data_IF_946593100024
#
_entry.id   IF_946593100024
#
_cell.length_a   1.000
_cell.length_b   1.000
_cell.length_c   1.000
_cell.angle_alpha   90.00
_cell.angle_beta   90.00
_cell.angle_gamma   90.00
#
_symmetry.space_group_name_H-M   'P 1'
#
loop_
_entity.id
_entity.type
_entity.pdbx_description
1 polymer ?
#
# COMPACT_ATOMS: atom_id res chain seq x y z
N UNK A 1 -21.03 19.56 18.91
CA UNK A 1 -20.57 19.11 19.11
C UNK A 1 -19.30 18.39 18.25
N UNK A 2 -18.66 19.50 17.73
CA UNK A 2 -17.85 19.14 16.27
C UNK A 2 -16.25 18.46 16.56
N UNK A 3 -16.52 17.23 16.38
CA UNK A 3 -15.41 16.73 16.59
C UNK A 3 -14.52 16.78 15.65
N UNK A 4 -13.12 17.87 15.40
CA UNK A 4 -12.28 17.29 15.04
C UNK A 4 -11.40 16.10 14.86
N UNK A 5 -11.74 15.56 14.13
CA UNK A 5 -10.90 14.09 13.67
C UNK A 5 -9.78 14.39 13.12
N UNK A 6 -8.62 14.96 13.13
CA UNK A 6 -7.55 15.42 13.38
C UNK A 6 -7.06 13.97 12.66
N UNK A 7 -7.21 13.49 11.71
CA UNK A 7 -6.44 12.13 10.79
C UNK A 7 -5.14 12.64 10.37
N UNK A 8 -3.91 12.16 11.01
CA UNK A 8 -3.03 12.02 10.23
C UNK A 8 -3.34 11.41 8.84
N UNK A 9 -2.83 11.75 7.90
CA UNK A 9 -2.85 11.70 6.43
C UNK A 9 -2.44 10.05 6.49
N UNK A 10 -3.03 9.44 6.05
CA UNK A 10 -2.68 7.74 5.80
C UNK A 10 -1.44 8.01 5.29
N UNK A 11 -0.44 6.93 5.80
CA UNK A 11 0.83 7.21 4.84
C UNK A 11 0.95 5.38 4.63
N UNK A 12 1.90 4.92 3.56
CA UNK A 12 1.89 3.41 2.87
C UNK A 12 3.52 3.64 2.77
N UNK A 13 4.36 2.40 3.22
CA UNK A 13 5.85 2.22 3.05
C UNK A 13 6.32 1.47 2.34
N UNK A 14 7.08 1.15 1.67
CA UNK A 14 7.44 0.42 0.33
C UNK A 14 9.03 0.26 1.20
N UNK A 15 9.08 -1.39 1.76
CA UNK A 15 10.48 -1.71 2.40
C UNK A 15 11.25 -3.23 1.43
N UNK A 16 12.43 -2.68 1.24
CA UNK A 16 12.98 -3.92 0.47
C UNK A 16 13.55 -4.93 1.41
N UNK A 17 13.58 -6.36 1.36
CA UNK A 17 14.49 -7.01 1.93
C UNK A 17 15.29 -7.82 1.30
N UNK A 18 17.07 -8.09 1.63
CA UNK A 18 17.79 -8.39 0.43
C UNK A 18 17.76 -9.80 0.47
N UNK A 19 16.98 -10.41 1.80
CA UNK A 19 17.13 -11.35 2.63
C UNK A 19 15.30 -11.87 2.57
N UNK A 20 14.76 -12.61 1.51
CA UNK A 20 13.70 -12.92 2.44
C UNK A 20 13.01 -13.54 3.31
N UNK A 21 12.72 -13.15 4.48
CA UNK A 21 12.61 -13.69 5.76
C UNK A 21 11.36 -13.19 6.37
N UNK A 22 10.19 -12.76 5.45
CA UNK A 22 9.05 -12.07 5.78
C UNK A 22 7.83 -13.82 6.30
N UNK A 23 7.20 -14.02 7.90
CA UNK A 23 6.85 -14.76 8.11
C UNK A 23 5.12 -14.11 8.58
N UNK A 24 4.18 -14.70 8.08
CA UNK A 24 2.83 -14.24 8.08
C UNK A 24 2.47 -14.59 9.66
N UNK A 25 3.05 -15.97 10.21
CA UNK A 25 2.46 -15.54 11.85
C UNK A 25 3.14 -15.19 12.70
N UNK A 26 3.94 -13.93 12.05
CA UNK A 26 5.01 -12.53 12.71
C UNK A 26 4.72 -11.74 11.84
N UNK A 27 3.75 -10.62 11.61
CA UNK A 27 3.97 -9.49 11.06
C UNK A 27 4.86 -8.67 11.08
N UNK A 28 5.34 -8.61 11.72
CA UNK A 28 6.95 -7.35 12.23
C UNK A 28 7.71 -7.98 11.49
N UNK A 29 8.20 -9.01 11.12
CA UNK A 29 9.06 -9.92 10.33
C UNK A 29 8.95 -9.17 9.02
N UNK A 30 7.80 -8.71 8.37
CA UNK A 30 7.81 -7.82 7.08
C UNK A 30 8.27 -6.35 7.01
N UNK A 31 8.99 -5.97 8.21
CA UNK A 31 9.20 -4.49 8.24
C UNK A 31 10.60 -4.60 8.72
N UNK A 32 11.39 -5.46 8.76
CA UNK A 32 13.01 -5.53 9.16
C UNK A 32 13.53 -5.08 7.85
N UNK A 33 12.84 -4.91 6.88
CA UNK A 33 14.26 -4.52 6.00
C UNK A 33 13.99 -3.08 5.61
N UNK A 34 14.94 -2.53 4.60
CA UNK A 34 15.31 -1.29 4.17
C UNK A 34 14.00 -0.57 4.03
N UNK A 35 13.56 0.78 4.23
CA UNK A 35 12.71 1.31 3.90
C UNK A 35 13.52 2.26 2.57
N UNK A 36 12.51 1.79 1.03
CA UNK A 36 12.84 2.31 -0.18
C UNK A 36 11.95 3.43 -0.50
N UNK A 37 10.42 3.31 0.02
CA UNK A 37 9.40 4.45 -0.71
C UNK A 37 8.62 4.63 0.48
N UNK A 38 8.07 5.97 0.74
CA UNK A 38 7.07 6.66 1.73
C UNK A 38 6.33 7.11 0.65
N UNK A 39 5.05 6.67 0.93
CA UNK A 39 3.70 7.57 0.28
C UNK A 39 2.43 8.16 1.06
N UNK A 40 2.34 9.12 0.75
CA UNK A 40 1.33 9.87 1.39
C UNK A 40 -0.14 9.85 0.65
N UNK A 41 -1.43 9.50 0.94
CA UNK A 41 -2.40 9.69 0.17
C UNK A 41 -3.09 11.44 -0.11
N UNK A 42 -2.78 11.33 -0.96
CA UNK A 42 -3.45 12.76 -1.81
C UNK A 42 -4.85 13.17 -1.88
N UNK A 43 -5.51 11.92 -2.49
CA UNK A 43 -7.01 12.28 -2.18
C UNK A 43 -7.54 10.96 -2.50
N UNK A 44 -8.92 10.88 -1.70
CA UNK A 44 -9.20 9.40 -0.66
C UNK A 44 -10.71 9.66 -1.17
N UNK A 45 -11.68 8.80 -1.90
CA UNK A 45 -13.07 8.75 -1.44
C UNK A 45 -13.20 7.46 -0.82
N UNK A 46 -14.27 6.94 -0.54
CA UNK A 46 -14.92 6.22 0.01
C UNK A 46 -16.61 6.30 -0.55
N UNK A 47 -17.17 4.72 -1.05
CA UNK A 47 -18.61 5.11 -1.31
C UNK A 47 -18.43 3.69 -0.74
N UNK A 48 -19.53 3.83 0.47
CA UNK A 48 -20.46 2.70 1.57
C UNK A 48 -21.54 1.75 0.41
N UNK A 49 -21.44 1.25 0.11
CA UNK A 49 -22.76 -0.43 -0.17
C UNK A 49 -23.44 -1.36 1.03
N UNK A 50 -23.94 -1.63 0.85
CA UNK A 50 -24.91 -2.51 1.98
C UNK A 50 -23.82 -3.93 2.05
N UNK A 51 -23.14 -4.15 1.51
CA UNK A 51 -22.22 -5.41 1.48
C UNK A 51 -20.61 -5.40 1.11
N UNK A 52 -20.55 -4.02 0.77
CA UNK A 52 -18.79 -3.56 0.39
C UNK A 52 -18.62 -2.37 0.72
N UNK A 53 -17.60 -1.81 0.96
CA UNK A 53 -16.79 -0.18 0.39
C UNK A 53 -16.04 -0.30 -0.36
N UNK A 54 -15.63 0.43 -0.88
CA UNK A 54 -15.55 1.05 -1.94
C UNK A 54 -14.25 2.13 -2.09
N UNK A 55 -12.89 1.61 -2.29
CA UNK A 55 -12.20 2.91 -1.95
C UNK A 55 -11.27 3.31 -2.98
N UNK A 56 -11.18 4.45 -3.65
CA UNK A 56 -10.55 5.34 -4.12
C UNK A 56 -9.68 6.05 -3.92
N UNK A 57 -8.29 6.00 -4.62
CA UNK A 57 -7.39 6.68 -4.12
C UNK A 57 -6.09 6.86 -4.84
N UNK A 58 -5.26 8.14 -4.42
CA UNK A 58 -4.01 8.86 -5.04
C UNK A 58 -3.44 8.83 -4.20
N UNK A 59 -1.93 8.11 -4.61
CA UNK A 59 -0.94 8.35 -3.44
C UNK A 59 0.53 8.52 -3.92
N UNK A 60 0.98 9.56 -3.45
CA UNK A 60 2.43 10.42 -3.51
C UNK A 60 3.06 9.98 -3.19
N UNK A 61 4.71 9.57 -3.93
CA UNK A 61 5.89 9.98 -2.78
C UNK A 61 6.57 10.66 -2.50
N UNK A 62 6.69 10.80 -1.22
CA UNK A 62 6.96 11.82 -0.30
C UNK A 62 8.72 11.75 -0.06
N UNK A 63 8.97 10.12 -0.02
CA UNK A 63 10.47 9.97 0.17
C UNK A 63 10.89 8.32 -0.83
N UNK A 64 11.81 8.76 -0.71
CA UNK A 64 12.68 7.47 -2.08
C UNK A 64 14.18 7.59 -1.43
N UNK A 65 14.88 6.23 -1.67
CA UNK A 65 15.69 5.73 -1.81
C UNK A 65 16.24 4.90 -2.94
N UNK A 66 17.61 4.78 -3.25
CA UNK A 66 17.89 3.95 -4.43
C UNK A 66 17.94 2.47 -3.53
N UNK A 67 17.54 1.56 -4.19
CA UNK A 67 17.40 -0.02 -3.75
C UNK A 67 18.18 -1.01 -5.31
N UNK A 68 18.58 -2.04 -4.87
CA UNK A 68 19.56 -3.16 -5.92
C UNK A 68 18.13 -4.15 -5.85
N UNK A 69 17.54 -4.28 -7.01
CA UNK A 69 17.17 -5.68 -7.27
C UNK A 69 17.65 -6.34 -8.58
N UNK A 70 18.06 -7.57 -8.70
CA UNK A 70 18.83 -8.19 -9.80
C UNK A 70 20.00 -7.57 -10.33
N UNK A 71 20.99 -7.16 -9.17
CA UNK A 71 22.05 -6.82 -10.00
C UNK A 71 21.31 -5.23 -10.58
N UNK A 72 20.62 -4.49 -10.71
CA UNK A 72 20.71 -3.08 -11.54
C UNK A 72 20.12 -2.14 -10.12
N UNK A 73 19.98 -1.18 -10.05
CA UNK A 73 19.83 -0.06 -9.13
C UNK A 73 18.63 0.66 -10.02
N UNK A 74 17.48 0.75 -8.68
CA UNK A 74 16.12 1.82 -8.95
C UNK A 74 15.89 2.59 -7.83
N UNK A 75 15.32 3.15 -8.43
CA UNK A 75 14.08 4.56 -7.56
C UNK A 75 12.99 4.63 -7.72
N UNK A 76 12.21 4.22 -6.49
CA UNK A 76 10.75 4.51 -6.91
C UNK A 76 10.32 5.73 -7.39
N UNK A 77 11.34 6.92 -7.45
CA UNK A 77 10.78 8.14 -7.52
C UNK A 77 11.02 8.66 -9.59
N UNK A 78 11.79 7.40 -9.97
CA UNK A 78 11.66 7.12 -11.16
C UNK A 78 10.04 6.21 -11.73
N UNK A 79 10.25 5.02 -11.24
CA UNK A 79 9.09 3.82 -11.32
C UNK A 79 8.00 4.28 -10.93
N UNK A 80 7.84 5.15 -10.09
CA UNK A 80 6.33 4.65 -9.05
C UNK A 80 6.24 6.16 -8.32
N UNK A 81 5.87 7.21 -9.09
CA UNK A 81 6.21 8.82 -8.18
C UNK A 81 4.70 8.85 -7.88
N UNK A 82 3.91 8.45 -8.85
CA UNK A 82 2.80 8.46 -7.67
C UNK A 82 1.33 7.03 -8.78
N UNK A 83 0.73 6.56 -7.88
CA UNK A 83 -0.22 5.51 -8.31
C UNK A 83 -1.53 5.90 -8.11
N UNK A 84 -2.73 5.40 -8.36
CA UNK A 84 -3.95 5.20 -8.34
C UNK A 84 -4.34 3.95 -7.24
N UNK A 85 -5.38 3.64 -6.81
CA UNK A 85 -6.01 2.55 -6.30
C UNK A 85 -7.40 2.59 -6.39
N UNK A 86 -8.01 1.11 -6.55
CA UNK A 86 -9.10 1.13 -6.52
C UNK A 86 -9.52 -0.08 -6.01
N UNK A 87 -10.10 -0.12 -4.52
CA UNK A 87 -10.10 -1.32 -3.52
C UNK A 87 -11.55 -1.61 -3.64
N UNK A 88 -12.28 -3.21 -3.45
CA UNK A 88 -13.49 -2.96 -2.63
C UNK A 88 -12.83 -3.91 -1.45
N UNK A 89 -13.81 -3.64 -0.08
CA UNK A 89 -13.93 -3.93 0.74
C UNK A 89 -14.87 -4.82 1.31
N UNK A 90 -15.14 -5.88 1.63
CA UNK A 90 -16.58 -6.35 2.57
C UNK A 90 -16.76 -5.84 3.76
N UNK A 91 -17.43 -5.01 3.56
CA UNK A 91 -18.10 -4.75 5.11
C UNK A 91 -18.23 -5.40 6.48
N UNK A 92 -18.53 -6.98 6.13
CA UNK A 92 -18.60 -7.78 7.09
C UNK A 92 -17.39 -8.76 7.41
N UNK A 93 -16.93 -9.30 8.01
CA UNK A 93 -15.69 -10.53 8.04
C UNK A 93 -16.66 -12.05 6.73
N UNK A 94 -15.29 -12.42 6.38
CA UNK A 94 -15.41 -13.84 5.61
C UNK A 94 -14.88 -14.75 5.95
N UNK A 95 -15.40 -15.98 6.28
CA UNK A 95 -15.01 -17.27 6.49
C UNK A 95 -13.47 -17.20 6.45
N UNK A 96 -12.60 -17.76 7.27
CA UNK A 96 -11.16 -17.92 6.82
C UNK A 96 -10.63 -19.15 5.96
N UNK A 97 -9.79 -19.40 4.90
CA UNK A 97 -9.52 -21.13 4.43
C UNK A 97 -9.31 -21.51 6.06
N UNK A 98 -9.00 -22.85 5.90
CA UNK A 98 -8.98 -23.61 7.38
C UNK A 98 -6.98 -23.66 7.83
N UNK A 99 -7.48 -23.49 8.96
CA UNK A 99 -6.19 -22.90 9.27
C UNK A 99 -5.67 -21.23 9.77
N UNK A 100 -6.72 -20.48 8.96
CA UNK A 100 -6.97 -19.21 9.13
C UNK A 100 -8.27 -18.56 9.96
N UNK A 101 -7.70 -17.23 10.54
CA UNK A 101 -9.07 -16.88 11.37
C UNK A 101 -9.88 -16.03 10.36
N UNK A 102 -11.06 -15.79 10.17
CA UNK A 102 -12.54 -15.22 9.67
C UNK A 102 -11.58 -13.74 9.01
N UNK A 103 -11.91 -13.16 8.23
CA UNK A 103 -11.32 -11.88 7.84
C UNK A 103 -11.88 -10.87 7.23
N UNK A 104 -11.46 -9.62 6.50
CA UNK A 104 -12.08 -9.12 5.41
C UNK A 104 -11.51 -9.32 3.71
N UNK A 105 -12.62 -9.83 3.15
CA UNK A 105 -12.35 -9.73 1.89
C UNK A 105 -11.74 -8.37 1.09
N UNK A 106 -10.64 -8.13 0.30
CA UNK A 106 -10.33 -7.38 -0.10
C UNK A 106 -9.82 -7.44 -1.98
N UNK A 107 -10.35 -6.93 -2.78
CA UNK A 107 -9.58 -6.85 -4.26
C UNK A 107 -9.85 -5.73 -5.15
N UNK A 108 -8.92 -5.25 -5.49
CA UNK A 108 -8.76 -4.00 -6.34
C UNK A 108 -7.76 -4.00 -7.45
N UNK A 109 -7.48 -2.90 -7.97
CA UNK A 109 -6.75 -2.31 -8.95
C UNK A 109 -5.57 -1.22 -8.59
N UNK A 110 -4.56 -1.66 -9.00
CA UNK A 110 -3.69 -0.45 -8.67
C UNK A 110 -2.85 0.18 -10.66
N UNK A 111 -3.14 1.24 -10.55
CA UNK A 111 -2.09 2.06 -11.70
C UNK A 111 -1.64 3.09 -11.15
N UNK A 112 -0.18 2.28 -12.10
CA UNK A 112 1.03 3.09 -11.87
C UNK A 112 1.77 3.63 -13.25
N UNK A 113 1.95 4.97 -13.15
CA UNK A 113 2.70 5.05 -14.70
C UNK A 113 4.20 5.58 -14.30
N UNK A 114 5.33 4.78 -14.97
CA UNK A 114 6.56 4.86 -14.85
C UNK A 114 6.92 6.28 -15.27
N UNK A 115 7.74 7.26 -14.81
CA UNK A 115 8.19 8.28 -15.66
C UNK A 115 9.55 7.67 -15.87
N UNK A 116 9.51 7.19 -17.69
CA UNK A 116 10.88 6.78 -17.86
C UNK A 116 11.92 8.47 -18.05
N UNK A 117 12.81 8.41 -17.23
CA UNK A 117 13.46 9.47 -17.61
C UNK A 117 14.43 9.14 -18.84
N UNK A 118 14.08 10.27 -19.80
CA UNK A 118 14.84 10.44 -20.83
C UNK A 118 16.13 10.92 -20.63
N UNK A 119 17.35 9.73 -20.76
CA UNK A 119 19.01 10.07 -20.30
C UNK A 119 19.00 10.85 -21.49
#
# INVERSE_FOLDING_TARGET
>A
MSGSLCSRPARSASISNPIPGGNWNKPDTFSSGILIGRYQIAAQEFVQLPTFTRAVGTLTLTFSRDFSFNGKTYNLRNLLPVYTFDDTISNTPVPGISGFPDGIACGGDCLAVATTGQD
#
